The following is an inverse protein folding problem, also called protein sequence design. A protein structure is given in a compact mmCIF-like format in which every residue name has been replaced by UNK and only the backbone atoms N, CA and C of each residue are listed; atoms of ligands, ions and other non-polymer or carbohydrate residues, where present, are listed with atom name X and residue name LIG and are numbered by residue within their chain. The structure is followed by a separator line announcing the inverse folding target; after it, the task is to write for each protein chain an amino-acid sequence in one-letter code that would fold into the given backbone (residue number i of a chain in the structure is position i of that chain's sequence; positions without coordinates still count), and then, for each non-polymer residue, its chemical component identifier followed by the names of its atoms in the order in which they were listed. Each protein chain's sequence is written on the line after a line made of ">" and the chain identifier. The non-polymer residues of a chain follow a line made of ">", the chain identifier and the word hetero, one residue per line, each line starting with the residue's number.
data_IF_175585547564
#
_entry.id   IF_175585547564
#
_cell.length_a   1.000
_cell.length_b   1.000
_cell.length_c   1.000
_cell.angle_alpha   90.00
_cell.angle_beta   90.00
_cell.angle_gamma   90.00
#
_symmetry.space_group_name_H-M   'P 1'
#
loop_
_entity.id
_entity.type
_entity.pdbx_description
1 polymer ?
#
# COMPACT_ATOMS: atom_id res chain seq x y z
N UNK A 1 -5.87 -9.69 -48.22
CA UNK A 1 -6.62 -8.60 -47.19
C UNK A 1 -8.30 -9.67 -46.77
N UNK A 2 -8.27 -9.65 -46.04
CA UNK A 2 -9.72 -10.76 -45.42
C UNK A 2 -10.93 -9.45 -45.54
N UNK A 3 -11.80 -9.43 -46.13
CA UNK A 3 -13.02 -8.22 -45.73
C UNK A 3 -13.70 -8.16 -44.39
N UNK A 4 -14.17 -7.05 -43.95
CA UNK A 4 -14.65 -7.21 -42.42
C UNK A 4 -15.35 -7.89 -42.24
N UNK A 5 -16.33 -8.31 -43.17
CA UNK A 5 -17.65 -9.22 -43.08
C UNK A 5 -17.17 -10.76 -42.81
N UNK A 6 -15.99 -10.99 -43.51
CA UNK A 6 -15.24 -12.06 -43.46
C UNK A 6 -15.07 -12.74 -42.18
N UNK A 7 -14.24 -11.50 -41.74
CA UNK A 7 -13.15 -11.47 -40.46
C UNK A 7 -14.61 -11.38 -39.22
N UNK A 8 -15.60 -10.70 -39.57
CA UNK A 8 -16.67 -10.80 -38.61
C UNK A 8 -17.11 -12.33 -37.99
N UNK A 9 -17.68 -13.07 -39.19
CA UNK A 9 -18.12 -14.40 -39.77
C UNK A 9 -16.69 -15.29 -38.95
N UNK A 10 -15.49 -15.13 -39.20
CA UNK A 10 -14.13 -15.86 -38.46
C UNK A 10 -14.38 -16.03 -36.89
N UNK A 11 -14.34 -14.59 -36.34
CA UNK A 11 -14.74 -14.16 -34.90
C UNK A 11 -16.04 -15.13 -34.63
N UNK A 12 -17.11 -15.23 -35.04
CA UNK A 12 -18.53 -15.90 -34.81
C UNK A 12 -18.43 -17.34 -34.83
N UNK A 13 -17.73 -17.58 -35.80
CA UNK A 13 -17.16 -19.52 -36.07
C UNK A 13 -16.38 -20.02 -34.59
N UNK A 14 -15.33 -19.11 -34.75
CA UNK A 14 -14.06 -19.69 -33.77
C UNK A 14 -14.88 -19.09 -31.74
N UNK A 15 -15.84 -18.50 -31.73
CA UNK A 15 -16.41 -18.42 -30.32
C UNK A 15 -17.60 -19.64 -30.18
N UNK A 16 -18.06 -19.64 -31.08
CA UNK A 16 -19.05 -20.92 -31.16
C UNK A 16 -18.33 -22.17 -30.29
N UNK A 17 -17.26 -22.35 -31.23
CA UNK A 17 -17.00 -23.87 -30.76
C UNK A 17 -17.50 -24.94 -31.02
N UNK A 18 -18.21 -24.58 -32.19
CA UNK A 18 -18.73 -25.92 -32.87
C UNK A 18 -17.83 -26.49 -34.06
N UNK A 19 -17.39 -27.92 -33.99
CA UNK A 19 -17.11 -28.68 -34.69
C UNK A 19 -17.60 -28.55 -36.42
N UNK A 20 -18.99 -28.99 -36.57
CA UNK A 20 -19.61 -28.58 -37.96
C UNK A 20 -19.26 -27.58 -38.47
N UNK A 21 -19.61 -26.57 -37.76
CA UNK A 21 -19.36 -25.25 -38.22
C UNK A 21 -18.45 -24.69 -38.80
N UNK A 22 -17.50 -24.99 -37.76
CA UNK A 22 -16.04 -24.98 -38.74
C UNK A 22 -15.79 -25.93 -39.72
N UNK A 23 -16.28 -27.09 -40.08
CA UNK A 23 -15.86 -28.07 -40.96
C UNK A 23 -16.62 -27.35 -41.84
N UNK A 24 -17.63 -26.62 -42.14
CA UNK A 24 -18.54 -26.14 -43.00
C UNK A 24 -18.10 -25.06 -43.52
N UNK A 25 -17.58 -24.06 -42.52
CA UNK A 25 -16.57 -22.65 -42.94
C UNK A 25 -15.16 -23.12 -43.60
N UNK A 26 -14.39 -24.44 -42.95
CA UNK A 26 -13.40 -24.63 -44.06
C UNK A 26 -13.70 -25.08 -45.41
N UNK A 27 -14.66 -25.79 -45.69
CA UNK A 27 -15.03 -26.24 -46.80
C UNK A 27 -15.27 -25.09 -47.19
N UNK A 28 -16.11 -24.29 -47.33
CA UNK A 28 -16.46 -22.64 -47.89
C UNK A 28 -15.33 -21.74 -47.99
N UNK A 29 -14.34 -21.52 -46.74
CA UNK A 29 -13.41 -20.84 -47.06
C UNK A 29 -12.01 -21.21 -46.94
N UNK A 30 -11.30 -22.24 -47.60
CA UNK A 30 -10.16 -23.21 -47.17
C UNK A 30 -8.95 -22.28 -46.99
N UNK A 31 -8.78 -20.57 -47.70
CA UNK A 31 -7.53 -19.89 -47.29
C UNK A 31 -7.64 -19.67 -46.18
N UNK A 32 -8.61 -19.61 -45.65
CA UNK A 32 -9.15 -18.71 -43.97
C UNK A 32 -8.68 -19.38 -42.93
N UNK A 33 -8.26 -20.87 -42.92
CA UNK A 33 -8.22 -22.11 -42.32
C UNK A 33 -7.09 -21.76 -41.19
N UNK A 34 -6.30 -21.25 -41.18
CA UNK A 34 -4.97 -20.80 -40.43
C UNK A 34 -5.61 -19.75 -39.48
N UNK A 35 -6.17 -18.89 -40.18
CA UNK A 35 -6.53 -17.43 -39.27
C UNK A 35 -7.76 -18.30 -38.44
N UNK A 36 -8.73 -19.12 -38.67
CA UNK A 36 -9.71 -19.76 -37.88
C UNK A 36 -9.21 -20.46 -36.82
N UNK A 37 -8.28 -21.01 -37.02
CA UNK A 37 -7.36 -22.28 -35.69
C UNK A 37 -6.65 -21.00 -34.98
N UNK A 38 -6.13 -20.09 -35.67
CA UNK A 38 -5.30 -19.21 -34.54
C UNK A 38 -6.49 -18.52 -33.84
N UNK A 39 -7.47 -18.12 -33.89
CA UNK A 39 -8.95 -16.95 -33.25
C UNK A 39 -9.25 -18.38 -32.21
N UNK A 40 -9.39 -19.72 -32.80
CA UNK A 40 -10.06 -20.53 -31.94
C UNK A 40 -9.24 -20.92 -30.70
N UNK A 41 -7.45 -20.91 -31.00
CA UNK A 41 -6.77 -21.15 -30.03
C UNK A 41 -6.55 -20.28 -28.80
N UNK A 42 -6.44 -18.79 -29.65
CA UNK A 42 -7.10 -17.39 -28.66
C UNK A 42 -7.93 -17.29 -27.41
N UNK A 43 -9.36 -17.57 -27.74
CA UNK A 43 -10.42 -18.18 -27.25
C UNK A 43 -10.88 -19.48 -26.97
N UNK A 44 -9.56 -19.97 -26.72
CA UNK A 44 -9.66 -21.05 -25.70
C UNK A 44 -8.55 -20.85 -24.87
N UNK A 45 -7.96 -20.56 -24.83
CA UNK A 45 -6.64 -19.53 -24.34
C UNK A 45 -7.58 -18.64 -23.06
N UNK A 46 -8.49 -17.80 -23.47
CA UNK A 46 -8.99 -16.69 -22.66
C UNK A 46 -9.97 -17.26 -21.97
N UNK A 47 -11.41 -18.40 -22.44
CA UNK A 47 -12.26 -18.69 -21.64
C UNK A 47 -11.43 -20.04 -21.09
N UNK A 48 -10.73 -20.44 -21.15
CA UNK A 48 -9.87 -21.50 -20.15
C UNK A 48 -8.66 -20.75 -19.43
N UNK A 49 -8.78 -19.87 -19.69
CA UNK A 49 -8.38 -18.83 -18.65
C UNK A 49 -9.04 -18.46 -17.32
N UNK A 50 -9.96 -18.57 -16.98
CA UNK A 50 -10.74 -18.84 -15.44
C UNK A 50 -10.41 -20.06 -14.77
N UNK A 51 -9.96 -19.48 -14.28
CA UNK A 51 -9.14 -20.54 -12.73
C UNK A 51 -10.38 -22.01 -12.00
N UNK A 52 -10.21 -22.73 -12.79
CA UNK A 52 -11.10 -24.02 -12.57
C UNK A 52 -10.50 -24.94 -11.47
N UNK A 53 -9.25 -23.80 -10.64
CA UNK A 53 -9.03 -24.42 -9.68
C UNK A 53 -9.86 -23.62 -8.82
N UNK A 54 -10.99 -24.57 -8.11
CA UNK A 54 -11.10 -24.27 -6.92
C UNK A 54 -9.97 -24.52 -5.52
N UNK A 55 -9.05 -23.62 -6.16
CA UNK A 55 -8.23 -23.46 -4.65
C UNK A 55 -9.37 -23.45 -3.67
N UNK A 56 -9.69 -23.51 -2.87
CA UNK A 56 -10.44 -23.82 -1.66
C UNK A 56 -10.07 -22.22 -0.96
N UNK A 57 -11.21 -21.00 -1.20
CA UNK A 57 -10.82 -19.88 -1.09
C UNK A 57 -10.71 -19.91 0.60
N UNK A 58 -9.12 -19.98 0.88
CA UNK A 58 -8.42 -20.43 2.33
C UNK A 58 -9.70 -18.76 2.71
N UNK A 59 -10.52 -19.38 3.50
CA UNK A 59 -11.59 -18.43 4.03
C UNK A 59 -10.77 -16.84 4.64
N UNK A 60 -10.45 -16.05 4.85
CA UNK A 60 -10.23 -14.64 4.79
C UNK A 60 -10.31 -14.84 6.64
N UNK A 61 -9.49 -15.68 6.98
CA UNK A 61 -9.25 -15.20 8.49
C UNK A 61 -9.15 -14.04 8.33
N UNK A 62 -9.59 -13.24 9.69
CA UNK A 62 -8.68 -12.18 9.74
C UNK A 62 -7.73 -12.86 10.40
N UNK A 63 -6.22 -12.51 10.35
CA UNK A 63 -5.36 -13.07 11.28
C UNK A 63 -5.62 -12.09 12.71
N UNK A 64 -6.01 -12.92 13.23
CA UNK A 64 -5.67 -12.48 14.75
C UNK A 64 -4.93 -11.49 15.37
N UNK A 65 -6.14 -10.35 14.99
CA UNK A 65 -5.18 -9.12 15.17
C UNK A 65 -3.83 -9.57 16.54
N UNK A 66 -2.41 -8.86 16.00
CA UNK A 66 -1.22 -9.35 16.91
C UNK A 66 -1.75 -7.80 17.69
N UNK A 67 -2.17 -8.67 18.78
CA UNK A 67 -2.21 -7.70 19.69
C UNK A 67 -0.76 -6.72 20.27
N UNK A 68 -0.86 -5.55 19.36
CA UNK A 68 0.14 -4.77 19.39
C UNK A 68 -0.13 -4.24 21.32
N UNK A 69 0.17 -4.73 21.82
CA UNK A 69 0.40 -4.25 23.47
C UNK A 69 0.53 -2.56 23.21
N UNK A 70 0.45 -1.67 22.51
CA UNK A 70 0.01 -0.46 22.37
C UNK A 70 -0.35 0.46 23.58
N UNK A 71 0.73 -0.18 24.30
CA UNK A 71 0.83 0.80 25.79
C UNK A 71 0.08 1.98 25.87
N UNK A 72 -0.82 2.85 26.21
CA UNK A 72 -2.00 3.63 25.66
C UNK A 72 -1.23 4.84 25.99
N UNK A 73 -1.32 5.82 24.98
CA UNK A 73 -0.20 6.68 24.52
C UNK A 73 0.02 7.87 26.02
N UNK A 74 -0.57 7.65 26.80
CA UNK A 74 -0.85 8.40 28.20
C UNK A 74 0.74 7.78 28.61
N UNK A 75 0.80 6.69 29.07
CA UNK A 75 1.89 5.90 29.55
C UNK A 75 3.28 6.36 29.10
N UNK A 76 3.28 6.84 27.69
CA UNK A 76 4.53 7.66 26.79
C UNK A 76 4.66 8.80 27.64
N UNK A 77 3.68 9.21 27.67
CA UNK A 77 3.98 10.59 28.05
C UNK A 77 4.57 11.00 29.63
N UNK A 78 3.92 9.80 30.27
CA UNK A 78 4.35 9.71 31.82
C UNK A 78 5.56 9.32 31.83
N UNK A 79 6.42 8.52 31.20
CA UNK A 79 7.92 8.07 31.18
C UNK A 79 8.68 9.18 30.32
N UNK A 80 8.16 10.33 29.74
CA UNK A 80 9.42 11.34 29.49
C UNK A 80 8.94 12.71 30.62
N UNK A 81 8.27 12.28 31.16
CA UNK A 81 7.99 13.36 31.91
C UNK A 81 9.29 13.72 33.31
N UNK A 82 9.04 12.44 33.54
CA UNK A 82 10.12 11.62 34.68
C UNK A 82 11.48 12.05 33.93
N UNK A 83 11.99 12.21 32.36
CA UNK A 83 13.00 12.03 32.51
C UNK A 83 13.52 13.59 32.38
N UNK A 84 12.62 14.54 32.31
CA UNK A 84 13.06 15.88 31.71
C UNK A 84 13.42 16.52 33.56
N UNK A 85 12.13 16.08 34.45
CA UNK A 85 12.91 16.04 35.87
C UNK A 85 14.02 15.93 36.56
N UNK A 86 14.35 14.65 36.16
CA UNK A 86 15.86 13.89 36.54
C UNK A 86 16.69 15.00 35.98
N UNK A 87 16.60 15.28 34.88
CA UNK A 87 17.32 16.24 34.04
C UNK A 87 17.91 17.48 34.54
N UNK A 88 16.85 18.19 34.84
CA UNK A 88 16.90 19.66 35.67
C UNK A 88 16.88 19.36 37.07
N UNK A 89 16.80 18.50 38.31
CA UNK A 89 17.50 18.05 39.28
C UNK A 89 18.90 18.14 39.11
N UNK A 90 19.24 17.22 38.31
CA UNK A 90 20.83 17.17 37.89
C UNK A 90 21.74 18.23 37.27
N UNK A 91 21.29 18.75 36.78
CA UNK A 91 21.63 20.39 36.40
C UNK A 91 22.23 20.96 37.53
N UNK A 92 20.93 21.60 38.56
CA UNK A 92 20.70 21.92 39.68
C UNK A 92 21.99 21.54 40.79
N UNK A 93 22.13 20.30 40.83
CA UNK A 93 22.96 19.56 41.75
C UNK A 93 24.54 19.69 41.01
N UNK A 94 24.78 19.78 39.79
CA UNK A 94 25.99 20.40 39.39
C UNK A 94 26.21 21.55 39.62
N UNK A 95 25.62 22.46 39.55
CA UNK A 95 25.63 24.47 39.36
C UNK A 95 25.96 24.35 40.93
N UNK A 96 25.75 23.67 42.09
CA UNK A 96 25.50 23.99 43.40
C UNK A 96 27.11 23.15 43.92
N UNK A 97 27.41 22.43 43.33
CA UNK A 97 28.40 21.46 43.60
C UNK A 97 30.01 22.35 43.05
N UNK A 98 29.93 22.50 41.94
CA UNK A 98 31.03 23.81 41.39
C UNK A 98 30.67 25.02 42.07
N UNK A 99 29.92 25.38 42.48
CA UNK A 99 30.12 26.60 43.43
C UNK A 99 30.67 26.30 44.74
N UNK A 100 30.39 25.19 45.45
CA UNK A 100 31.63 25.08 46.24
C UNK A 100 32.79 24.57 46.47
N UNK A 101 33.12 24.28 45.17
CA UNK A 101 34.56 24.64 44.65
C UNK A 101 35.21 25.37 44.32
N UNK A 102 34.35 26.77 43.99
CA UNK A 102 34.54 28.00 43.21
C UNK A 102 34.92 29.46 44.23
N UNK A 103 34.80 28.99 46.07
CA UNK A 103 35.10 30.05 46.85
C UNK A 103 36.31 30.27 47.15
N UNK A 104 37.40 29.41 46.09
CA UNK A 104 38.75 29.59 46.41
C UNK A 104 39.61 30.22 45.97
N UNK A 105 39.79 30.62 44.49
CA UNK A 105 39.94 31.94 43.72
C UNK A 105 39.66 32.49 43.39
N UNK A 106 39.74 34.02 43.90
CA UNK A 106 39.79 35.43 43.11
C UNK A 106 40.77 35.52 42.03
N UNK A 107 40.29 35.88 40.56
CA UNK A 107 41.38 36.08 39.72
C UNK A 107 40.20 37.38 39.12
N UNK A 108 41.03 38.07 38.78
CA UNK A 108 41.09 39.15 37.79
C UNK A 108 40.43 39.26 36.62
N UNK A 109 39.57 40.07 35.77
CA UNK A 109 38.93 40.31 34.57
C UNK A 109 40.40 40.74 33.41
N UNK A 110 39.97 40.35 32.60
CA UNK A 110 39.43 41.49 31.79
C UNK A 110 38.87 40.56 30.46
N UNK A 111 38.00 41.83 29.86
CA UNK A 111 37.68 41.81 28.52
C UNK A 111 38.09 41.76 26.62
N UNK A 112 37.40 41.34 26.34
CA UNK A 112 37.34 41.50 24.62
C UNK A 112 36.35 41.23 23.85
N UNK A 113 35.48 42.13 22.90
CA UNK A 113 35.00 41.54 21.69
C UNK A 113 34.56 40.57 20.79
N UNK A 114 33.56 40.44 20.18
CA UNK A 114 33.24 41.22 19.25
C UNK A 114 32.02 40.67 18.32
N UNK A 115 31.18 40.96 17.43
CA UNK A 115 30.11 40.07 16.93
C UNK A 115 30.24 40.64 15.55
N UNK A 116 30.23 39.40 14.61
CA UNK A 116 30.29 39.51 13.12
C UNK A 116 29.91 37.92 12.51
N UNK A 117 29.25 37.92 11.23
CA UNK A 117 28.90 38.39 10.62
C UNK A 117 27.97 37.28 9.61
N UNK A 118 27.13 37.88 9.18
CA UNK A 118 26.22 37.10 8.14
C UNK A 118 27.23 36.16 6.81
N UNK A 119 26.85 35.52 6.64
CA UNK A 119 27.55 34.95 5.36
C UNK A 119 26.39 34.26 4.57
N UNK A 120 25.79 34.10 3.91
CA UNK A 120 25.20 33.87 2.19
C UNK A 120 26.42 33.03 1.40
N UNK A 121 26.10 31.82 1.45
CA UNK A 121 26.17 30.57 1.21
C UNK A 121 25.79 29.81 0.11
N UNK A 122 24.86 30.49 -0.84
CA UNK A 122 24.40 29.34 -1.71
C UNK A 122 25.35 28.62 -2.58
N UNK A 123 25.30 27.02 -2.77
CA UNK A 123 25.64 26.35 -3.78
C UNK A 123 25.23 24.90 -3.84
N UNK A 124 24.35 24.17 -4.56
CA UNK A 124 24.43 23.18 -4.86
C UNK A 124 25.02 22.19 -5.52
N UNK A 125 25.96 21.09 -5.08
CA UNK A 125 26.39 20.44 -6.16
C UNK A 125 25.51 19.12 -6.57
N UNK A 126 25.31 19.72 -7.84
CA UNK A 126 24.72 18.54 -9.05
C UNK A 126 25.93 17.73 -9.17
N UNK A 127 25.71 16.36 -8.32
CA UNK A 127 26.84 14.82 -8.76
C UNK A 127 25.99 14.12 -9.58
N UNK A 128 25.96 13.73 -10.69
CA UNK A 128 25.52 12.85 -11.20
C UNK A 128 26.54 11.69 -10.99
N UNK A 129 26.26 10.39 -10.51
CA UNK A 129 27.34 9.43 -10.86
C UNK A 129 26.76 8.07 -11.69
N UNK A 130 27.37 8.50 -12.73
CA UNK A 130 26.77 7.35 -13.46
C UNK A 130 27.48 6.15 -13.41
N UNK A 131 27.37 4.95 -12.26
CA UNK A 131 27.94 4.04 -12.08
C UNK A 131 27.46 2.71 -13.20
N UNK A 132 28.11 2.53 -14.19
CA UNK A 132 28.36 1.85 -15.11
C UNK A 132 28.57 0.25 -14.17
N UNK A 133 27.29 -0.60 -13.88
CA UNK A 133 28.21 -2.35 -13.20
C UNK A 133 28.42 -3.08 -14.39
N UNK A 134 29.65 -3.65 -14.38
CA UNK A 134 30.34 -4.47 -14.91
C UNK A 134 30.02 -6.24 -14.72
N UNK A 135 29.14 -6.03 -15.11
CA UNK A 135 28.84 -7.99 -15.08
C UNK A 135 29.63 -8.83 -15.33
N UNK A 136 29.45 -9.92 -14.40
CA UNK A 136 30.82 -11.17 -14.41
C UNK A 136 30.28 -12.04 -15.33
N UNK A 137 31.02 -11.62 -16.94
CA UNK A 137 30.46 -13.13 -17.97
C UNK A 137 31.33 -14.42 -17.26
N UNK A 138 30.13 -15.04 -16.56
CA UNK A 138 30.41 -16.73 -16.48
C UNK A 138 30.66 -17.43 -18.03
N UNK A 139 31.51 -18.30 -18.47
CA UNK A 139 31.40 -18.68 -19.41
C UNK A 139 31.27 -20.37 -19.56
N UNK A 140 30.51 -20.52 -19.07
CA UNK A 140 29.94 -21.65 -18.56
C UNK A 140 28.46 -22.32 -18.38
N UNK A 141 27.24 -21.39 -19.30
CA UNK A 141 26.17 -21.88 -19.74
C UNK A 141 26.06 -22.62 -21.11
N UNK A 142 26.19 -23.69 -21.38
CA UNK A 142 25.64 -24.70 -22.78
C UNK A 142 24.27 -24.30 -22.99
N UNK A 143 24.20 -23.53 -23.82
CA UNK A 143 22.18 -22.77 -24.48
C UNK A 143 22.00 -24.65 -24.86
N UNK A 144 20.70 -24.99 -24.48
CA UNK A 144 20.18 -25.70 -25.51
C UNK A 144 19.28 -25.16 -25.85
N UNK A 145 19.36 -25.07 -27.51
CA UNK A 145 18.79 -24.46 -28.48
C UNK A 145 17.44 -25.21 -28.93
N UNK A 146 16.90 -23.56 -28.40
CA UNK A 146 15.47 -23.92 -28.65
C UNK A 146 14.13 -23.24 -27.68
N UNK A 147 14.70 -23.09 -26.31
CA UNK A 147 13.79 -22.36 -25.32
C UNK A 147 14.52 -20.85 -25.74
N UNK A 148 13.77 -20.05 -25.76
CA UNK A 148 13.88 -18.56 -25.51
C UNK A 148 13.53 -18.15 -24.09
N UNK A 149 14.19 -18.58 -22.69
CA UNK A 149 13.83 -18.28 -21.84
C UNK A 149 12.83 -16.75 -21.91
N UNK A 150 11.12 -17.48 -21.18
CA UNK A 150 10.44 -16.21 -21.10
C UNK A 150 11.52 -14.31 -20.38
N UNK A 151 12.15 -13.71 -20.91
CA UNK A 151 12.61 -12.22 -20.40
C UNK A 151 11.25 -12.07 -19.05
N UNK A 152 11.87 -12.78 -17.92
CA UNK A 152 11.03 -11.93 -16.47
C UNK A 152 11.39 -10.59 -17.11
N UNK A 153 10.64 -9.64 -17.66
CA UNK A 153 11.01 -7.98 -17.45
C UNK A 153 10.16 -7.62 -16.28
N UNK A 154 11.31 -7.20 -15.28
CA UNK A 154 11.33 -6.67 -14.34
C UNK A 154 10.32 -5.55 -13.88
N UNK A 155 9.21 -6.04 -13.37
CA UNK A 155 8.30 -5.18 -13.42
C UNK A 155 8.58 -4.26 -12.84
N UNK A 156 9.12 -2.75 -12.40
CA UNK A 156 9.03 -1.69 -12.02
C UNK A 156 8.27 -1.27 -10.71
N UNK A 157 6.62 -1.94 -11.01
CA UNK A 157 6.14 -2.20 -9.94
C UNK A 157 5.96 -2.74 -8.21
N UNK A 158 7.50 -3.70 -8.68
CA UNK A 158 7.88 -4.26 -7.25
C UNK A 158 9.42 -3.75 -7.07
N UNK A 159 9.02 -2.48 -7.19
CA UNK A 159 10.50 -1.88 -6.58
C UNK A 159 10.25 -1.50 -5.31
N UNK A 160 11.12 -1.34 -4.37
CA UNK A 160 10.72 -1.11 -2.85
C UNK A 160 10.74 0.55 -2.45
N UNK A 161 10.13 0.97 -1.90
CA UNK A 161 9.80 2.40 -0.98
C UNK A 161 10.04 2.47 -0.08
N UNK A 162 10.66 3.80 0.49
CA UNK A 162 10.70 4.45 1.93
C UNK A 162 9.99 5.37 1.92
N UNK A 163 9.13 5.66 2.55
CA UNK A 163 7.96 6.60 2.31
C UNK A 163 7.87 6.29 4.20
N UNK A 164 8.50 7.94 4.97
CA UNK A 164 8.05 8.19 6.17
C UNK A 164 7.65 9.57 6.27
N UNK A 165 6.40 9.78 6.93
CA UNK A 165 6.00 12.02 6.60
C UNK A 165 4.37 11.57 7.45
N UNK A 166 4.85 12.83 8.56
CA UNK A 166 3.75 12.94 8.93
C UNK A 166 2.64 14.07 8.73
N UNK A 167 1.71 14.36 8.37
CA UNK A 167 0.81 15.52 7.87
C UNK A 167 1.30 15.84 6.60
N UNK A 168 1.21 14.90 5.88
CA UNK A 168 1.54 15.12 4.09
C UNK A 168 0.51 15.08 3.21
N UNK A 169 -0.16 15.51 2.50
CA UNK A 169 -0.92 15.65 1.57
C UNK A 169 -0.57 14.19 0.70
N UNK A 170 -1.72 14.14 0.34
CA UNK A 170 -1.86 12.93 -0.40
C UNK A 170 -1.06 12.71 -1.96
N UNK A 171 -1.73 14.19 -2.47
CA UNK A 171 -0.78 13.90 -4.06
C UNK A 171 0.88 14.19 -3.63
N UNK A 172 1.07 14.89 -2.60
CA UNK A 172 2.69 14.73 -2.53
C UNK A 172 3.27 13.58 -2.39
N UNK A 173 2.32 12.46 -1.37
CA UNK A 173 2.83 11.32 -1.03
C UNK A 173 2.83 10.45 -2.10
N UNK A 174 1.79 10.18 -2.98
CA UNK A 174 1.87 9.69 -4.34
C UNK A 174 2.87 10.21 -5.13
N UNK A 175 3.14 11.16 -5.45
CA UNK A 175 4.39 11.54 -6.43
C UNK A 175 5.74 11.21 -6.12
N UNK A 176 5.70 11.28 -4.35
CA UNK A 176 7.23 10.81 -3.81
C UNK A 176 7.61 9.22 -4.19
N UNK A 177 6.05 8.30 -3.70
CA UNK A 177 6.19 7.02 -4.12
C UNK A 177 6.78 6.69 -5.87
N UNK A 178 5.61 7.59 -6.77
CA UNK A 178 5.87 7.48 -7.71
C UNK A 178 7.49 7.78 -8.60
N UNK A 179 8.41 8.90 -8.20
CA UNK A 179 9.41 8.99 -8.38
C UNK A 179 10.40 8.03 -7.60
N UNK A 180 10.05 7.13 -6.55
CA UNK A 180 11.10 6.33 -6.07
C UNK A 180 11.30 5.16 -6.60
N UNK A 181 9.76 4.67 -6.98
CA UNK A 181 9.38 3.31 -7.87
C UNK A 181 9.21 3.46 -9.42
N UNK A 182 9.76 5.05 -9.83
CA UNK A 182 9.98 4.93 -10.67
C UNK A 182 8.39 4.59 -11.41
N UNK A 183 7.66 5.23 -11.63
CA UNK A 183 6.49 4.80 -11.92
C UNK A 183 5.57 6.07 -12.30
N UNK A 184 4.80 6.19 -13.07
CA UNK A 184 3.55 7.26 -13.22
C UNK A 184 2.57 6.92 -12.57
N UNK A 185 1.71 7.96 -11.93
CA UNK A 185 0.17 8.01 -11.58
C UNK A 185 -0.54 8.25 -12.04
N UNK A 186 -1.67 8.23 -12.25
CA UNK A 186 -2.90 9.24 -12.65
C UNK A 186 -3.96 8.62 -11.67
N UNK A 187 -4.51 10.02 -11.22
CA UNK A 187 -5.69 10.12 -10.39
C UNK A 187 -6.79 10.61 -11.43
N UNK A 188 -7.87 9.48 -11.07
CA UNK A 188 -9.25 9.83 -11.77
C UNK A 188 -9.83 11.28 -11.36
N UNK A 189 -10.76 12.05 -12.20
CA UNK A 189 -11.21 13.06 -11.55
C UNK A 189 -11.92 12.97 -10.33
N UNK A 190 -12.03 13.97 -9.71
CA UNK A 190 -12.71 13.70 -7.78
C UNK A 190 -12.08 13.15 -7.09
N UNK A 191 -10.94 12.53 -7.29
CA UNK A 191 -10.00 11.96 -6.27
C UNK A 191 -9.89 12.82 -4.97
N UNK A 192 -10.39 12.63 -3.40
CA UNK A 192 -10.14 13.27 -2.35
C UNK A 192 -8.18 13.33 -2.12
N UNK A 193 -8.29 14.60 -1.55
CA UNK A 193 -6.50 14.93 -1.35
C UNK A 193 -6.37 15.36 -0.09
N UNK A 194 -6.55 14.09 1.29
CA UNK A 194 -6.58 14.66 2.75
C UNK A 194 -4.84 14.63 3.29
N UNK A 195 -4.83 15.55 3.95
CA UNK A 195 -3.59 14.86 4.65
C UNK A 195 -3.33 14.13 5.35
N UNK A 196 -2.26 12.81 5.32
CA UNK A 196 -2.19 11.41 5.45
C UNK A 196 -0.81 11.61 6.78
N UNK A 197 -0.78 10.29 7.05
CA UNK A 197 0.52 10.00 8.13
C UNK A 197 0.99 8.84 7.86
N UNK A 198 2.06 8.16 6.65
CA UNK A 198 2.34 7.32 6.17
C UNK A 198 3.92 6.90 6.92
N UNK A 199 4.27 5.73 7.28
CA UNK A 199 5.49 4.90 7.42
C UNK A 199 5.98 3.40 7.12
N UNK A 200 5.78 3.37 5.81
CA UNK A 200 6.59 2.31 5.08
C UNK A 200 8.44 2.56 4.62
N UNK A 201 8.93 1.00 5.02
CA UNK A 201 10.04 1.39 4.65
C UNK A 201 10.16 -0.14 4.14
N UNK A 202 11.15 -0.10 2.57
CA UNK A 202 11.38 -1.10 2.15
C UNK A 202 10.25 -2.32 1.61
N UNK A 203 9.07 -1.28 1.39
CA UNK A 203 7.84 -1.76 0.86
C UNK A 203 7.61 -1.53 -0.59
N UNK A 204 7.34 -2.97 -1.32
CA UNK A 204 6.94 -2.71 -2.93
C UNK A 204 5.85 -1.11 -3.23
N UNK A 205 6.12 -1.01 -4.03
CA UNK A 205 5.04 0.49 -4.62
C UNK A 205 3.86 0.17 -4.39
N UNK A 206 3.25 -0.67 -5.41
CA UNK A 206 2.23 -1.28 -5.19
C UNK A 206 1.16 -1.44 -3.75
N UNK A 207 2.11 -2.27 -2.93
CA UNK A 207 1.46 -2.59 -1.71
C UNK A 207 1.42 -1.80 -0.79
N UNK A 208 2.23 -0.47 -0.83
CA UNK A 208 1.86 0.72 -0.10
C UNK A 208 0.87 1.73 -0.33
N UNK A 209 0.95 1.62 -2.26
CA UNK A 209 -0.84 2.19 -2.71
C UNK A 209 -1.94 1.67 -2.52
N UNK A 210 -1.98 0.04 -2.14
CA UNK A 210 -3.34 -0.82 -1.90
C UNK A 210 -3.45 -0.10 -0.23
N UNK A 211 -2.42 -0.22 0.15
CA UNK A 211 -2.82 0.02 1.89
C UNK A 211 -2.86 1.34 2.28
N UNK A 212 -2.53 2.39 1.36
CA UNK A 212 -3.51 3.86 1.20
C UNK A 212 -4.53 3.96 0.56
N UNK A 213 -4.54 3.08 -0.22
CA UNK A 213 -6.34 2.67 -1.31
C UNK A 213 -6.83 2.26 -0.21
N UNK A 214 -7.18 1.32 0.43
CA UNK A 214 -7.65 1.11 1.66
C UNK A 214 -8.32 1.56 2.72
N UNK A 215 -7.31 2.60 3.30
CA UNK A 215 -7.35 3.59 4.01
C UNK A 215 -8.41 4.84 3.27
N UNK A 216 -7.73 5.09 2.06
CA UNK A 216 -8.52 6.30 1.64
C UNK A 216 -10.00 6.49 0.96
N UNK A 217 -10.25 4.48 0.78
CA UNK A 217 -11.76 4.53 -0.03
C UNK A 217 -10.72 4.42 -1.74
N UNK A 218 -9.59 4.13 -2.14
CA UNK A 218 -9.93 4.46 -3.64
C UNK A 218 -9.08 2.99 -4.18
N UNK A 219 -8.79 2.44 -5.22
CA UNK A 219 -8.22 1.46 -5.78
C UNK A 219 -7.13 1.58 -6.97
N UNK A 220 -6.05 1.25 -6.78
CA UNK A 220 -5.06 1.30 -7.38
C UNK A 220 -4.86 0.44 -9.15
N UNK A 221 -5.38 0.32 -10.35
CA UNK A 221 -5.16 0.03 -11.41
C UNK A 221 -4.28 -0.37 -12.32
N UNK A 222 -3.43 -1.34 -12.72
CA UNK A 222 -2.24 -1.41 -12.99
C UNK A 222 -2.59 -1.01 -14.72
N UNK A 223 -2.47 -0.07 -15.54
CA UNK A 223 -2.69 -0.12 -16.72
C UNK A 223 -1.09 -0.28 -17.66
N UNK A 224 -0.20 0.14 -17.63
CA UNK A 224 1.10 -0.41 -18.01
C UNK A 224 2.23 -1.22 -16.97
N UNK A 225 3.39 -1.66 -17.37
CA UNK A 225 4.63 -2.33 -16.56
C UNK A 225 4.54 -0.68 -15.76
N UNK A 226 4.83 0.21 -16.04
CA UNK A 226 4.63 1.64 -15.72
C UNK A 226 3.77 2.95 -15.23
N UNK A 227 2.41 2.13 -15.09
CA UNK A 227 1.58 3.39 -14.98
C UNK A 227 0.72 2.67 -14.26
N UNK A 228 0.38 3.38 -13.33
CA UNK A 228 -1.37 2.53 -12.66
C UNK A 228 -2.07 3.79 -12.47
N UNK A 229 -3.18 3.67 -12.54
CA UNK A 229 -4.67 4.46 -12.29
C UNK A 229 -5.18 4.41 -11.38
N UNK A 230 -5.30 5.48 -10.62
CA UNK A 230 -5.94 5.42 -8.80
C UNK A 230 -7.47 6.03 -9.45
N UNK A 231 -7.99 4.71 -9.00
CA UNK A 231 -9.47 5.11 -9.25
C UNK A 231 -10.35 5.43 -7.70
N UNK A 232 -11.22 6.57 -7.33
CA UNK A 232 -12.41 6.22 -6.13
C UNK A 232 -12.99 5.26 -5.83
N UNK A 233 -13.29 4.38 -4.83
CA UNK A 233 -14.41 3.32 -4.62
C UNK A 233 -15.37 4.01 -4.27
N UNK A 234 -15.15 5.56 -4.56
CA UNK A 234 -16.99 5.98 -4.09
C UNK A 234 -16.78 6.68 -4.65
N UNK A 235 -17.86 7.09 -6.27
CA UNK A 235 -17.99 8.02 -6.74
C UNK A 235 -18.57 9.66 -6.16
N UNK A 236 -17.89 10.46 -5.93
CA UNK A 236 -18.59 11.50 -5.19
C UNK A 236 -19.80 12.08 -5.91
N UNK A 237 -19.78 11.73 -7.19
CA UNK A 237 -21.57 12.15 -7.86
C UNK A 237 -22.39 11.12 -7.70
N UNK A 238 -22.13 9.84 -6.86
CA UNK A 238 -23.05 8.75 -7.00
C UNK A 238 -24.02 9.85 -6.20
N UNK A 239 -25.32 9.69 -6.58
CA UNK A 239 -26.56 9.71 -5.34
C UNK A 239 -26.06 9.41 -4.29
N UNK A 240 -26.14 9.64 -2.96
CA UNK A 240 -25.81 8.43 -1.94
C UNK A 240 -27.00 7.44 -1.95
N UNK A 241 -26.57 6.33 -2.28
CA UNK A 241 -27.55 5.17 -2.20
C UNK A 241 -27.55 4.84 -0.52
N UNK A 242 -28.01 5.85 -0.02
CA UNK A 242 -29.25 5.88 1.47
C UNK A 242 -30.04 4.58 0.77
N UNK A 243 -29.77 3.83 1.09
CA UNK A 243 -31.21 2.40 1.38
C UNK A 243 -31.84 3.07 2.58
N UNK A 244 -32.88 3.73 1.73
CA UNK A 244 -34.13 4.52 2.53
C UNK A 244 -35.32 3.11 3.18
N UNK A 245 -34.65 2.63 4.39
CA UNK A 245 -35.18 1.80 5.53
C UNK A 245 -34.67 0.77 5.22
N UNK A 246 -33.78 0.60 5.82
CA UNK A 246 -33.77 -0.12 6.70
C UNK A 246 -34.31 0.49 8.52
N UNK A 247 -35.55 0.64 7.96
CA UNK A 247 -36.28 0.91 9.45
C UNK A 247 -35.91 0.33 10.66
N UNK A 248 -35.36 0.62 11.28
CA UNK A 248 -35.01 -0.17 13.16
C UNK A 248 -36.57 -0.36 13.40
N UNK A 249 -36.77 -1.84 13.33
CA UNK A 249 -37.52 -2.29 13.74
C UNK A 249 -37.94 -1.91 14.87
N UNK A 250 -39.25 -1.61 14.72
CA UNK A 250 -39.30 -0.68 15.95
C UNK A 250 -39.65 -1.52 16.97
N UNK A 251 -39.34 -1.12 17.99
CA UNK A 251 -38.92 -2.08 19.43
C UNK A 251 -40.48 -2.89 19.65
N UNK A 252 -40.17 -4.37 19.55
CA UNK A 252 -41.61 -5.18 19.66
C UNK A 252 -42.25 -4.64 20.99
N UNK A 253 -43.54 -4.12 20.93
CA UNK A 253 -43.89 -4.00 22.17
C UNK A 253 -44.68 -5.67 22.85
N UNK A 254 -43.78 -6.05 23.68
CA UNK A 254 -43.83 -7.50 23.49
C UNK A 254 -43.25 -8.06 24.77
N UNK A 255 -41.88 -7.66 25.01
CA UNK A 255 -40.90 -8.93 26.57
C UNK A 255 -41.08 -8.17 27.94
N UNK A 256 -42.14 -8.06 28.36
CA UNK A 256 -42.35 -8.44 29.52
C UNK A 256 -42.27 -9.64 30.03
N UNK A 257 -41.52 -10.71 30.20
CA UNK A 257 -41.06 -12.03 30.53
C UNK A 257 -39.97 -11.85 31.72
N UNK A 258 -40.43 -11.58 33.27
CA UNK A 258 -40.10 -12.14 33.99
C UNK A 258 -38.88 -11.79 34.71
N UNK A 259 -38.56 -10.72 35.26
CA UNK A 259 -37.75 -10.25 36.33
C UNK A 259 -37.79 -12.17 37.14
N UNK A 260 -37.03 -13.36 37.16
CA UNK A 260 -36.67 -13.99 38.61
C UNK A 260 -35.77 -13.37 39.32
N UNK A 261 -36.07 -13.15 40.55
CA UNK A 261 -34.88 -12.97 41.56
C UNK A 261 -33.97 -14.19 41.58
N UNK A 262 -32.51 -13.20 41.68
CA UNK A 262 -31.33 -14.19 41.90
C UNK A 262 -31.73 -14.08 43.50
N UNK A 263 -31.96 -15.71 44.34
CA UNK A 263 -31.29 -15.74 45.60
C UNK A 263 -29.85 -15.62 45.63
N UNK A 264 -29.84 -14.27 46.42
CA UNK A 264 -28.83 -13.63 47.33
C UNK A 264 -27.93 -15.19 48.54
N UNK A 265 -26.96 -15.42 47.65
CA UNK A 265 -25.95 -16.42 48.64
C UNK A 265 -25.60 -15.86 49.71
N UNK A 266 -26.14 -15.85 50.77
CA UNK A 266 -25.73 -15.84 52.31
C UNK A 266 -24.38 -16.25 52.69
N UNK A 267 -23.31 -15.67 52.85
CA UNK A 267 -22.41 -15.95 53.36
C UNK A 267 -22.07 -16.17 54.99
N UNK A 268 -22.00 -17.56 55.10
CA UNK A 268 -21.84 -18.17 56.64
C UNK A 268 -20.60 -17.77 57.49
N UNK A 269 -20.23 -16.76 57.98
CA UNK A 269 -19.19 -16.93 58.81
C UNK A 269 -19.16 -18.08 60.14
N UNK A 270 -18.00 -18.36 59.83
CA UNK A 270 -17.36 -19.98 60.45
C UNK A 270 -16.23 -19.16 61.09
N UNK A 271 -16.60 -18.81 62.40
CA UNK A 271 -15.37 -18.62 63.56
C UNK A 271 -14.79 -19.83 63.70
N UNK A 272 -13.36 -20.10 64.31
CA UNK A 272 -12.41 -20.66 64.85
C UNK A 272 -11.12 -19.57 64.65
#
# INVERSE_FOLDING_TARGET
>A
MISEELNAKIWQVAESGDDQLTKAFIAEHPECKAELLARQKMVTTIKGSKPTQKVARERFMPSPDRNSNSLPRWAAFAAASTLIAGAVLATVGTLRFLESQNQGNAVLTPNHTKPLEANNGKTLPKTTQEIIPTVPTDPNSQLVPGQTPPVQELRLIDTPVTIVASNIRLDDALNDIALQAGIRLNSAPGMPNPNIQVDFRDVPAIEVLRAIGQQLEFTPMIETSSSILLVPARDPNAPESGLPGLVNPAPSPGESAGLLPIPTQTDPTGNE
#
